data_IF_174793268772
#
_entry.id   IF_174793268772
#
_cell.length_a   1.000
_cell.length_b   1.000
_cell.length_c   1.000
_cell.angle_alpha   90.00
_cell.angle_beta   90.00
_cell.angle_gamma   90.00
#
_symmetry.space_group_name_H-M   'P 1'
#
loop_
_entity.id
_entity.type
_entity.pdbx_description
1 polymer ?
#
# COMPACT_ATOMS: atom_id res chain seq x y z
N UNK A 1 32.68 22.98 -16.22
CA UNK A 1 31.60 21.50 -15.58
C UNK A 1 31.51 20.85 -16.59
N UNK A 2 31.51 19.53 -17.41
CA UNK A 2 31.46 18.97 -18.48
C UNK A 2 29.32 18.53 -18.40
N UNK A 3 28.97 19.05 -19.83
CA UNK A 3 26.80 18.48 -19.77
C UNK A 3 26.88 17.17 -19.10
N UNK A 4 27.69 16.21 -18.40
CA UNK A 4 27.36 14.68 -18.26
C UNK A 4 27.50 14.92 -17.20
N UNK A 5 27.82 15.81 -16.52
CA UNK A 5 28.13 16.15 -14.91
C UNK A 5 26.93 16.77 -14.37
N UNK A 6 26.79 17.31 -15.04
CA UNK A 6 25.41 18.33 -14.85
C UNK A 6 24.57 17.38 -14.69
N UNK A 7 23.74 16.36 -15.84
CA UNK A 7 23.07 15.43 -15.78
C UNK A 7 22.99 14.11 -14.61
N UNK A 8 24.61 14.05 -14.61
CA UNK A 8 24.79 13.47 -13.15
C UNK A 8 24.03 13.59 -12.07
N UNK A 9 24.48 15.15 -11.90
CA UNK A 9 24.06 15.68 -10.69
C UNK A 9 22.90 15.95 -10.34
N UNK A 10 21.86 16.54 -11.23
CA UNK A 10 20.21 16.26 -11.71
C UNK A 10 19.83 15.21 -11.61
N UNK A 11 20.13 13.89 -11.46
CA UNK A 11 19.92 12.69 -11.47
C UNK A 11 19.80 11.87 -9.87
N UNK A 12 21.17 12.41 -9.50
CA UNK A 12 20.73 12.08 -7.81
C UNK A 12 20.29 12.97 -6.88
N UNK A 13 20.02 14.30 -7.45
CA UNK A 13 19.16 15.33 -6.49
C UNK A 13 17.45 14.91 -7.04
N UNK A 14 17.08 14.22 -8.04
CA UNK A 14 15.84 14.20 -8.12
C UNK A 14 15.42 12.74 -7.50
N UNK A 15 16.56 11.24 -7.80
CA UNK A 15 16.35 10.24 -6.40
C UNK A 15 16.34 10.53 -5.32
N UNK A 16 17.47 11.18 -4.63
CA UNK A 16 17.42 12.00 -3.70
C UNK A 16 15.85 12.55 -3.03
N UNK A 17 15.30 13.50 -3.71
CA UNK A 17 13.65 13.54 -3.49
C UNK A 17 12.76 12.54 -3.56
N UNK A 18 13.15 11.87 -4.53
CA UNK A 18 11.92 10.79 -4.76
C UNK A 18 12.45 9.88 -3.59
N UNK A 19 13.67 9.19 -2.93
CA UNK A 19 14.07 8.64 -1.41
C UNK A 19 12.90 9.36 -0.61
N UNK A 20 13.39 10.23 -0.12
CA UNK A 20 13.00 11.79 0.87
C UNK A 20 11.33 11.37 1.13
N UNK A 21 10.73 11.47 -0.42
CA UNK A 21 8.72 11.92 -0.42
C UNK A 21 8.34 10.32 -0.47
N UNK A 22 9.25 9.08 -0.85
CA UNK A 22 8.91 7.92 -0.34
C UNK A 22 8.70 7.41 1.08
N UNK A 23 9.99 7.91 1.97
CA UNK A 23 10.32 7.86 3.05
C UNK A 23 8.51 8.68 4.20
N UNK A 24 8.62 9.62 3.67
CA UNK A 24 7.29 10.17 4.05
C UNK A 24 6.07 9.65 4.04
N UNK A 25 5.91 9.48 2.68
CA UNK A 25 4.86 8.50 2.71
C UNK A 25 4.42 7.42 3.61
N UNK A 26 5.91 6.37 4.07
CA UNK A 26 6.57 5.49 4.34
C UNK A 26 5.91 5.72 5.65
N UNK A 27 6.42 6.64 6.48
CA UNK A 27 5.90 7.10 7.93
C UNK A 27 4.94 7.59 7.56
N UNK A 28 4.06 8.27 7.13
CA UNK A 28 2.24 8.58 7.15
C UNK A 28 1.86 7.74 6.98
N UNK A 29 2.09 6.55 6.09
CA UNK A 29 1.22 5.54 5.79
C UNK A 29 0.69 4.46 7.49
N UNK A 30 2.13 4.10 8.14
CA UNK A 30 2.75 3.59 9.56
C UNK A 30 1.61 4.11 10.51
N UNK A 31 2.13 5.26 10.26
CA UNK A 31 1.38 5.75 11.90
C UNK A 31 -0.21 6.09 11.22
N UNK A 32 -0.58 6.08 10.54
CA UNK A 32 -2.13 5.78 9.70
C UNK A 32 -2.62 4.42 10.52
N UNK A 33 -2.16 3.75 9.47
CA UNK A 33 -2.47 2.37 9.83
C UNK A 33 -2.57 1.39 11.52
N UNK A 34 -1.44 2.28 12.49
CA UNK A 34 -1.09 2.34 12.96
C UNK A 34 -2.74 2.61 14.24
N UNK A 35 -3.00 4.03 13.66
CA UNK A 35 -4.25 4.44 14.14
C UNK A 35 -5.77 3.61 13.87
N UNK A 36 -5.70 3.19 12.57
CA UNK A 36 -6.90 2.93 12.22
C UNK A 36 -7.85 1.80 12.90
N UNK A 37 -9.29 1.31 13.03
CA UNK A 37 -9.65 0.51 13.68
C UNK A 37 -10.01 -0.67 12.29
N UNK A 38 -9.63 -0.10 11.49
CA UNK A 38 -10.18 -1.20 9.86
C UNK A 38 -8.66 -2.19 9.72
N UNK A 39 -7.90 -1.94 10.53
CA UNK A 39 -5.95 -2.33 9.89
C UNK A 39 -5.55 -3.41 10.74
N UNK A 40 -5.64 -4.32 11.22
CA UNK A 40 -4.67 -5.27 12.38
C UNK A 40 -3.15 -5.62 11.80
N UNK A 41 -2.21 -5.15 12.03
CA UNK A 41 -0.91 -5.89 12.12
C UNK A 41 -0.47 -6.59 12.75
N UNK A 42 0.43 -7.69 11.88
CA UNK A 42 0.80 -8.99 12.78
C UNK A 42 1.99 -9.04 12.37
N UNK A 43 3.00 -9.39 12.89
CA UNK A 43 4.51 -9.97 12.06
C UNK A 43 4.99 -10.22 10.90
N UNK A 44 4.05 -10.77 10.29
CA UNK A 44 3.95 -11.29 8.65
C UNK A 44 3.33 -10.68 7.87
N UNK A 45 1.79 -10.10 8.61
CA UNK A 45 0.75 -9.95 7.45
C UNK A 45 0.08 -8.26 8.22
N UNK A 46 -0.53 -8.21 7.51
CA UNK A 46 -1.61 -6.60 7.28
C UNK A 46 -2.61 -7.21 7.04
N UNK A 47 -4.02 -7.20 8.37
CA UNK A 47 -4.91 -7.66 7.79
C UNK A 47 -5.83 -6.13 7.62
N UNK A 48 -6.79 -6.08 6.40
CA UNK A 48 -7.46 -5.06 6.60
C UNK A 48 -9.05 -5.63 6.27
N UNK A 49 -10.04 -4.76 7.20
CA UNK A 49 -11.16 -5.25 7.35
C UNK A 49 -12.15 -4.09 7.06
N UNK A 50 -11.43 -3.58 5.98
CA UNK A 50 -12.04 -1.77 5.51
C UNK A 50 -13.47 -2.44 4.92
N UNK A 51 -14.45 -1.25 4.65
CA UNK A 51 -15.80 -1.29 3.83
C UNK A 51 -15.07 -1.03 2.58
N UNK A 52 -16.32 -0.85 1.20
CA UNK A 52 -15.63 -0.56 0.12
C UNK A 52 -15.22 0.65 -0.17
N UNK A 53 -15.87 1.82 0.90
CA UNK A 53 -15.26 2.86 0.76
C UNK A 53 -14.04 2.97 1.23
N UNK A 54 -13.57 2.37 1.52
CA UNK A 54 -12.57 2.95 2.98
C UNK A 54 -11.43 1.46 2.04
N UNK A 55 -11.57 0.44 1.42
CA UNK A 55 -10.64 -0.46 1.20
C UNK A 55 -9.85 -0.21 0.35
N UNK A 56 -10.08 0.57 -0.75
CA UNK A 56 -8.71 0.85 -1.18
C UNK A 56 -7.69 1.50 -1.02
N UNK A 57 -8.12 2.59 -0.03
CA UNK A 57 -6.79 3.55 0.83
C UNK A 57 -6.47 2.69 1.97
N UNK A 58 -7.12 1.75 2.85
CA UNK A 58 -6.14 0.69 3.15
C UNK A 58 -5.50 -0.05 2.79
N UNK A 59 -6.01 -0.70 1.47
CA UNK A 59 -4.63 -1.55 0.52
C UNK A 59 -3.45 -0.42 -0.01
N UNK A 60 -3.72 1.08 -0.31
CA UNK A 60 -2.96 1.29 -0.86
C UNK A 60 -1.73 1.89 0.38
N UNK A 61 -2.08 1.89 1.36
CA UNK A 61 -1.52 2.08 2.54
C UNK A 61 -0.44 1.09 3.05
N UNK A 62 -1.33 -0.31 3.12
CA UNK A 62 -0.68 -1.43 3.38
C UNK A 62 0.33 -1.63 2.67
N UNK A 63 0.28 -1.80 1.15
CA UNK A 63 1.19 -1.79 0.09
C UNK A 63 2.25 -0.74 0.52
N UNK A 64 2.59 0.29 0.81
CA UNK A 64 3.48 1.15 0.48
C UNK A 64 4.18 1.04 1.92
N UNK A 65 3.75 0.60 2.51
CA UNK A 65 4.51 0.17 3.83
C UNK A 65 5.06 -1.45 4.03
N UNK A 66 4.29 -2.78 3.10
CA UNK A 66 4.97 -3.75 3.15
C UNK A 66 6.02 -3.97 2.40
N UNK A 67 6.85 -4.45 2.80
CA UNK A 67 8.56 -4.76 2.11
C UNK A 67 8.24 -5.87 1.06
N UNK A 68 7.27 -6.20 0.86
CA UNK A 68 7.33 -7.65 -0.20
C UNK A 68 7.23 -8.78 0.53
N UNK A 69 8.06 -8.69 2.07
CA UNK A 69 8.28 -10.27 2.76
C UNK A 69 6.37 -9.95 3.70
N UNK A 70 6.05 -8.63 3.81
CA UNK A 70 4.71 -8.42 4.75
C UNK A 70 3.33 -9.08 3.63
N UNK A 71 2.97 -10.05 4.38
CA UNK A 71 1.64 -9.94 3.86
C UNK A 71 0.44 -9.07 3.54
N UNK A 72 0.05 -8.83 2.75
CA UNK A 72 -1.42 -7.98 2.93
C UNK A 72 -3.06 -8.81 2.51
N UNK A 73 -3.49 -8.72 3.83
CA UNK A 73 -4.78 -9.57 3.38
C UNK A 73 -5.60 -8.85 3.64
N UNK A 74 -6.93 -8.57 2.30
CA UNK A 74 -8.17 -7.98 2.62
C UNK A 74 -9.36 -8.81 2.74
N UNK A 75 -10.18 -8.77 3.99
CA UNK A 75 -11.01 -9.45 4.45
C UNK A 75 -12.52 -8.53 3.94
N UNK A 76 -13.26 -9.35 3.14
CA UNK A 76 -14.08 -9.09 2.37
C UNK A 76 -15.40 -9.55 2.86
N UNK A 77 -16.46 -8.78 3.24
CA UNK A 77 -17.82 -9.26 3.22
C UNK A 77 -18.94 -10.31 2.71
N UNK A 78 -18.73 -11.18 2.60
CA UNK A 78 -19.16 -12.03 1.57
C UNK A 78 -21.23 -11.07 1.24
N UNK A 79 -21.55 -10.97 2.34
CA UNK A 79 -23.30 -10.77 1.74
C UNK A 79 -22.94 -9.23 1.84
N UNK A 80 -22.12 -8.55 1.66
CA UNK A 80 -21.81 -6.90 1.36
C UNK A 80 -22.81 -6.54 0.11
N UNK A 81 -23.85 -5.30 -0.48
CA UNK A 81 -24.14 -5.04 -1.59
C UNK A 81 -22.74 -4.71 -2.71
N UNK A 82 -21.74 -4.33 -2.06
CA UNK A 82 -20.48 -3.82 -2.88
C UNK A 82 -19.55 -4.41 -3.15
N UNK A 83 -19.86 -6.11 -2.58
CA UNK A 83 -18.48 -7.37 -2.93
C UNK A 83 -17.99 -7.50 -4.12
N UNK A 84 -18.42 -6.90 -4.84
CA UNK A 84 -18.27 -7.10 -6.74
C UNK A 84 -17.21 -5.69 -6.81
N UNK A 85 -17.44 -4.64 -6.18
CA UNK A 85 -16.35 -3.29 -5.99
C UNK A 85 -15.11 -3.53 -5.27
N UNK A 86 -15.47 -4.36 -4.01
CA UNK A 86 -14.17 -4.93 -2.84
C UNK A 86 -13.63 -5.71 -3.90
N UNK A 87 -14.20 -6.56 -4.39
CA UNK A 87 -13.26 -7.61 -5.05
C UNK A 87 -12.67 -6.91 -6.45
N UNK A 88 -13.38 -6.25 -7.00
CA UNK A 88 -12.84 -5.88 -8.48
C UNK A 88 -11.26 -4.65 -7.53
N UNK A 89 -11.64 -4.16 -6.71
CA UNK A 89 -10.52 -3.18 -6.29
C UNK A 89 -8.97 -4.32 -5.80
N UNK A 90 -9.45 -5.05 -4.85
CA UNK A 90 -8.27 -5.86 -4.11
C UNK A 90 -7.87 -7.00 -5.20
N UNK A 91 -8.50 -7.14 -6.59
CA UNK A 91 -8.08 -7.81 -7.96
C UNK A 91 -6.88 -6.68 -8.39
N UNK A 92 -7.40 -5.85 -8.85
CA UNK A 92 -6.26 -4.68 -9.88
C UNK A 92 -5.14 -4.39 -9.10
N UNK A 93 -5.00 -4.08 -7.91
CA UNK A 93 -3.74 -3.96 -6.81
C UNK A 93 -3.12 -5.01 -6.96
N UNK A 94 -3.72 -6.76 -6.85
CA UNK A 94 -3.20 -8.13 -6.81
C UNK A 94 -2.42 -8.07 -8.47
N UNK A 95 -3.04 -7.81 -9.67
CA UNK A 95 -2.19 -7.68 -10.46
C UNK A 95 -0.74 -6.84 -10.56
N UNK A 96 -0.75 -5.83 -9.91
CA UNK A 96 0.81 -5.24 -9.20
C UNK A 96 1.47 -5.93 -8.41
N UNK A 97 1.16 -6.15 -7.28
CA UNK A 97 1.50 -7.20 -5.47
C UNK A 97 1.17 -7.83 -5.52
N UNK A 98 2.16 -9.38 -5.87
CA UNK A 98 2.02 -10.33 -5.07
C UNK A 98 1.49 -10.78 -3.94
N UNK A 99 2.09 -9.87 -3.10
CA UNK A 99 1.75 -10.13 -1.64
C UNK A 99 0.65 -9.61 -1.10
N UNK A 100 -0.40 -9.51 -2.14
CA UNK A 100 -1.69 -8.88 -1.80
C UNK A 100 -2.61 -10.44 -1.71
N UNK A 101 -3.53 -10.29 -0.94
CA UNK A 101 -4.15 -11.85 -0.85
C UNK A 101 -5.60 -11.09 -0.41
N UNK A 102 -6.97 -11.63 -0.71
CA UNK A 102 -8.02 -11.46 0.03
C UNK A 102 -8.90 -12.84 0.51
N UNK A 103 -9.35 -12.81 1.39
CA UNK A 103 -10.43 -14.00 2.35
C UNK A 103 -11.59 -13.04 2.53
N UNK A 104 -12.70 -14.36 2.38
CA UNK A 104 -14.11 -13.81 2.94
C UNK A 104 -14.42 -14.01 4.39
N UNK A 105 -15.10 -12.96 4.77
CA UNK A 105 -15.53 -12.79 6.09
C UNK A 105 -17.38 -12.45 5.85
#
# INVERSE_FOLDING_TARGET
MSFWSEIGMALIIALSIYAAFRAVIQIFAQTELQRSCFVKRREDAIEIYADAEALEYYVRLALAVADGRISVVAYLKKDSAEKADMLDTVLRFRRTHKNLSYQWI
#
